data_IF_888230568161
#
_entry.id   IF_888230568161
#
_cell.length_a   1.000
_cell.length_b   1.000
_cell.length_c   1.000
_cell.angle_alpha   90.00
_cell.angle_beta   90.00
_cell.angle_gamma   90.00
#
_symmetry.space_group_name_H-M   'P 1'
#
loop_
_entity.id
_entity.type
_entity.pdbx_description
1 polymer ?
#
# COMPACT_ATOMS: atom_id res chain seq x y z
N UNK A 1 20.21 23.80 -22.22
CA UNK A 1 19.61 23.76 -21.36
C UNK A 1 18.41 25.17 -21.09
N UNK A 2 17.33 25.30 -20.99
CA UNK A 2 16.71 26.41 -20.65
C UNK A 2 16.17 26.28 -19.01
N UNK A 3 16.76 27.26 -18.20
CA UNK A 3 15.69 27.05 -16.85
C UNK A 3 14.24 27.74 -16.94
N UNK A 4 13.13 27.12 -16.45
CA UNK A 4 11.90 27.55 -15.96
C UNK A 4 11.23 26.92 -15.21
N UNK A 5 9.56 26.78 -15.05
CA UNK A 5 8.67 26.35 -14.23
C UNK A 5 9.10 25.02 -14.37
N UNK A 6 9.07 24.12 -13.44
CA UNK A 6 9.06 22.53 -13.26
C UNK A 6 8.16 22.33 -13.63
N UNK A 7 8.45 20.61 -14.52
CA UNK A 7 7.72 20.22 -15.35
C UNK A 7 7.35 18.71 -14.37
N UNK A 8 6.46 17.95 -14.64
CA UNK A 8 6.78 16.56 -13.72
C UNK A 8 7.97 15.53 -14.35
N UNK A 9 8.57 15.77 -15.49
CA UNK A 9 10.34 15.48 -15.44
C UNK A 9 10.72 15.69 -14.59
N UNK A 10 10.97 17.29 -14.23
CA UNK A 10 11.75 17.31 -12.96
C UNK A 10 11.74 17.16 -11.84
N UNK A 11 10.54 17.07 -11.25
CA UNK A 11 10.13 16.09 -9.88
C UNK A 11 10.29 14.39 -10.01
N UNK A 12 10.20 13.91 -11.66
CA UNK A 12 9.83 12.73 -11.92
C UNK A 12 11.70 11.74 -11.90
N UNK A 13 12.70 13.08 -12.24
CA UNK A 13 14.23 12.38 -12.23
C UNK A 13 14.36 12.12 -10.35
N UNK A 14 13.73 12.30 -9.51
CA UNK A 14 14.25 11.73 -8.30
C UNK A 14 12.76 10.97 -7.16
N UNK A 15 11.24 11.32 -8.08
CA UNK A 15 10.14 10.90 -7.80
C UNK A 15 9.70 9.59 -8.21
N UNK A 16 10.17 9.43 -9.61
CA UNK A 16 10.40 8.16 -10.03
C UNK A 16 11.28 6.89 -10.37
N UNK A 17 12.36 7.17 -9.31
CA UNK A 17 13.20 6.81 -9.27
C UNK A 17 13.45 6.34 -7.73
N UNK A 18 13.35 5.40 -7.22
CA UNK A 18 13.76 5.40 -5.37
C UNK A 18 14.24 3.97 -5.48
N UNK A 19 14.78 3.71 -4.16
CA UNK A 19 15.32 2.22 -3.78
C UNK A 19 16.09 1.49 -4.90
N UNK A 20 16.93 1.97 -5.71
CA UNK A 20 18.08 1.72 -6.63
C UNK A 20 17.55 1.42 -8.33
N UNK A 21 16.21 1.61 -8.26
CA UNK A 21 15.69 1.65 -10.03
C UNK A 21 14.46 2.27 -10.23
N UNK A 22 14.06 2.77 -11.19
CA UNK A 22 12.07 2.83 -11.72
C UNK A 22 11.36 1.89 -10.96
N UNK A 23 10.78 2.69 -10.27
CA UNK A 23 8.83 2.46 -10.05
C UNK A 23 9.41 1.50 -8.48
N UNK A 24 10.61 0.62 -7.97
CA UNK A 24 11.24 0.06 -7.14
C UNK A 24 10.47 0.56 -5.71
N UNK A 25 10.00 1.86 -5.36
CA UNK A 25 9.75 2.40 -4.30
C UNK A 25 8.15 2.71 -4.08
N UNK A 26 7.87 3.03 -4.60
CA UNK A 26 6.11 4.13 -4.81
C UNK A 26 5.56 2.67 -5.60
N UNK A 27 4.11 2.40 -5.81
CA UNK A 27 3.62 1.58 -6.38
C UNK A 27 2.52 2.39 -7.53
N UNK A 28 2.55 3.70 -7.25
CA UNK A 28 1.78 5.01 -8.43
C UNK A 28 2.51 5.89 -8.68
N UNK A 29 4.18 5.94 -8.24
CA UNK A 29 5.09 6.83 -9.26
C UNK A 29 5.93 6.22 -9.97
N UNK A 30 5.96 6.38 -11.62
CA UNK A 30 7.22 6.16 -12.45
C UNK A 30 6.97 7.00 -13.45
N UNK A 31 8.11 6.39 -14.71
CA UNK A 31 8.35 7.55 -15.85
C UNK A 31 7.01 7.84 -16.55
N UNK A 32 5.72 6.42 -16.91
CA UNK A 32 5.03 6.61 -16.95
C UNK A 32 3.86 8.16 -17.09
N UNK A 33 4.43 8.72 -15.90
CA UNK A 33 3.53 9.73 -15.44
C UNK A 33 4.71 11.26 -15.96
N UNK A 34 5.63 11.19 -16.91
CA UNK A 34 6.19 12.46 -17.48
C UNK A 34 4.94 12.51 -18.75
N UNK A 35 4.51 11.34 -19.44
CA UNK A 35 3.61 11.90 -20.61
C UNK A 35 2.62 10.93 -20.33
N UNK A 36 1.61 10.80 -19.11
CA UNK A 36 0.76 9.73 -18.92
C UNK A 36 -0.44 9.91 -19.84
N UNK A 37 -1.27 8.82 -20.25
CA UNK A 37 -2.84 8.98 -20.61
C UNK A 37 -3.80 8.91 -20.12
N UNK A 38 -4.71 9.17 -20.41
CA UNK A 38 -5.87 9.32 -19.08
C UNK A 38 -6.14 7.86 -18.45
N UNK A 39 -5.63 6.75 -18.91
CA UNK A 39 -6.05 4.81 -18.63
C UNK A 39 -4.93 5.31 -17.40
N UNK A 40 -4.02 6.03 -17.14
CA UNK A 40 -2.79 5.85 -16.17
C UNK A 40 -2.91 7.24 -14.73
N UNK A 41 -3.61 8.63 -15.42
CA UNK A 41 -3.37 9.60 -14.70
C UNK A 41 -4.10 10.52 -15.39
N UNK A 42 -5.66 11.18 -15.45
CA UNK A 42 -6.78 11.47 -15.59
C UNK A 42 -6.20 13.12 -15.66
N UNK A 43 -5.50 13.36 -14.20
CA UNK A 43 -5.40 15.08 -13.63
C UNK A 43 -4.18 15.39 -14.07
N UNK A 44 -2.80 14.57 -14.87
CA UNK A 44 -1.66 13.97 -15.63
C UNK A 44 -1.56 14.53 -16.84
N UNK A 45 -2.47 13.47 -17.78
CA UNK A 45 -2.72 13.36 -18.89
C UNK A 45 -3.34 14.42 -20.04
N UNK A 46 -3.38 14.66 -20.93
CA UNK A 46 -3.39 15.28 -21.76
C UNK A 46 -5.03 15.43 -21.97
N UNK A 47 -5.00 17.05 -21.67
CA UNK A 47 -6.32 17.73 -21.27
C UNK A 47 -6.59 18.37 -20.35
N UNK A 48 -6.34 18.08 -19.08
CA UNK A 48 -6.11 18.85 -17.78
C UNK A 48 -4.17 18.95 -17.58
N UNK A 49 -3.25 18.39 -18.01
CA UNK A 49 -1.82 18.42 -18.19
C UNK A 49 -1.08 18.33 -16.61
N UNK A 50 -2.00 18.43 -15.86
CA UNK A 50 -1.59 18.85 -14.46
C UNK A 50 0.44 18.65 -14.28
N UNK A 51 0.99 19.82 -13.69
CA UNK A 51 2.15 19.64 -13.37
C UNK A 51 2.49 19.36 -11.66
N UNK A 52 3.40 18.51 -11.01
CA UNK A 52 3.33 18.23 -9.77
C UNK A 52 2.51 19.27 -8.63
N UNK A 53 3.27 20.57 -9.15
CA UNK A 53 3.18 21.63 -8.47
C UNK A 53 1.25 22.09 -8.56
N UNK A 54 1.07 22.13 -8.99
CA UNK A 54 -0.76 22.23 -9.28
C UNK A 54 -1.73 21.98 -8.09
N UNK A 55 -1.25 20.31 -7.95
CA UNK A 55 -1.61 20.09 -6.37
C UNK A 55 -0.50 20.04 -5.14
N UNK A 56 0.55 19.83 -5.39
CA UNK A 56 1.61 20.25 -4.46
C UNK A 56 1.91 21.91 -4.64
N UNK A 57 1.02 22.56 -4.36
CA UNK A 57 0.84 23.91 -4.53
C UNK A 57 2.35 24.43 -3.71
N UNK A 58 3.09 25.07 -4.11
CA UNK A 58 4.29 25.64 -3.57
C UNK A 58 4.56 26.91 -3.26
N UNK A 59 4.63 27.69 -2.34
CA UNK A 59 4.88 28.86 -1.89
C UNK A 59 6.49 28.88 -1.23
N UNK A 60 7.04 30.20 -1.63
CA UNK A 60 8.32 30.11 -1.16
C UNK A 60 9.27 28.95 -1.23
N UNK A 61 9.31 28.20 -1.96
CA UNK A 61 10.00 26.82 -2.29
C UNK A 61 9.25 25.85 -1.13
N UNK A 62 8.26 26.12 -0.66
CA UNK A 62 8.20 25.01 0.17
C UNK A 62 6.78 24.51 -0.43
N UNK A 63 7.17 23.24 -1.04
CA UNK A 63 6.08 22.31 -2.03
C UNK A 63 5.28 21.31 -0.75
N UNK A 64 3.85 21.98 -0.72
CA UNK A 64 2.90 21.44 -0.09
C UNK A 64 2.85 19.94 -0.33
N UNK A 65 2.77 18.95 0.77
CA UNK A 65 2.42 17.30 0.61
C UNK A 65 2.98 16.99 1.85
N UNK A 66 2.46 15.89 2.67
CA UNK A 66 2.77 15.29 3.84
C UNK A 66 3.57 14.07 3.54
N UNK A 67 4.62 14.19 4.59
CA UNK A 67 5.60 12.96 4.94
C UNK A 67 4.62 12.32 6.14
N UNK A 68 3.60 12.39 6.40
CA UNK A 68 2.76 11.56 7.57
C UNK A 68 3.31 11.80 9.12
N UNK A 69 3.99 12.69 9.33
CA UNK A 69 5.00 13.24 11.00
C UNK A 69 3.43 13.98 11.18
N UNK A 70 2.24 14.31 10.53
CA UNK A 70 2.07 15.61 11.54
C UNK A 70 -0.07 14.70 11.20
N UNK A 71 -0.67 14.89 11.81
CA UNK A 71 -2.16 14.39 11.39
C UNK A 71 -2.94 15.14 9.97
N UNK A 72 -3.98 14.71 9.85
CA UNK A 72 -4.75 15.05 8.43
C UNK A 72 -5.58 16.36 9.03
N UNK A 73 -4.80 17.65 7.66
CA UNK A 73 -5.73 18.88 8.42
C UNK A 73 -7.28 18.28 8.54
N UNK A 74 -8.14 18.81 9.54
CA UNK A 74 -8.88 18.73 10.01
C UNK A 74 -10.25 19.72 8.91
N UNK A 75 -9.54 20.88 8.06
CA UNK A 75 -10.05 21.67 7.04
C UNK A 75 -9.81 20.66 5.91
N UNK A 76 -11.08 19.45 5.67
CA UNK A 76 -11.92 19.65 4.01
C UNK A 76 -12.05 20.46 3.57
N UNK A 77 -12.18 21.64 3.29
CA UNK A 77 -12.58 22.25 2.47
C UNK A 77 -11.98 22.47 1.12
N UNK A 78 -13.32 23.15 0.48
CA UNK A 78 -13.14 23.33 -1.22
C UNK A 78 -12.42 24.29 -0.98
N UNK A 79 -11.10 24.26 -1.87
CA UNK A 79 -10.28 25.17 -2.28
C UNK A 79 -10.23 25.13 -3.23
N UNK A 80 -10.24 26.78 -3.80
CA UNK A 80 -10.02 28.00 -5.07
C UNK A 80 -8.57 27.42 -5.47
N UNK A 81 -8.37 26.67 -6.73
CA UNK A 81 -7.10 26.78 -7.76
C UNK A 81 -6.35 28.22 -7.88
N UNK A 82 -5.74 28.66 -7.40
CA UNK A 82 -5.24 29.54 -7.38
C UNK A 82 -4.54 30.42 -6.26
N UNK A 83 -5.24 29.92 -4.85
CA UNK A 83 -5.18 30.35 -3.72
C UNK A 83 -3.94 30.38 -2.58
N UNK A 84 -3.37 31.18 -2.42
CA UNK A 84 -1.94 30.78 -1.48
C UNK A 84 -1.73 30.17 -0.46
N UNK A 85 -3.13 30.20 0.06
CA UNK A 85 -3.30 29.83 1.52
C UNK A 85 -3.83 27.96 1.84
N UNK A 86 -4.79 27.51 0.27
CA UNK A 86 -4.97 26.38 0.57
C UNK A 86 -4.26 25.42 0.08
N UNK A 87 -4.01 24.29 0.60
CA UNK A 87 -3.11 22.62 0.83
C UNK A 87 -3.97 22.41 -0.19
N UNK A 88 -4.25 21.85 -1.45
CA UNK A 88 -4.68 21.55 -2.25
C UNK A 88 -4.44 19.92 -2.61
N UNK A 89 -4.35 19.40 -2.06
CA UNK A 89 -3.64 17.74 -1.50
C UNK A 89 -4.90 16.90 -1.68
N UNK A 90 -5.98 16.69 -1.32
CA UNK A 90 -6.98 16.04 -1.14
C UNK A 90 -7.77 15.98 -2.58
N UNK A 91 -8.79 14.88 -2.19
CA UNK A 91 -9.56 14.97 -3.74
C UNK A 91 -10.87 16.19 -3.35
N UNK A 92 -11.50 16.29 -2.52
CA UNK A 92 -12.30 16.95 -1.75
C UNK A 92 -11.68 18.43 -1.86
N UNK A 93 -10.56 18.83 -2.37
CA UNK A 93 -9.68 20.43 -2.21
C UNK A 93 -10.50 20.86 -4.14
N UNK A 94 -10.68 20.21 -4.72
CA UNK A 94 -11.23 19.66 -6.25
C UNK A 94 -12.56 19.36 -6.75
N UNK A 95 -13.09 18.18 -5.61
CA UNK A 95 -14.25 17.46 -5.87
C UNK A 95 -15.51 17.81 -4.38
N UNK A 96 -16.27 17.57 -5.04
CA UNK A 96 -17.20 17.85 -3.66
C UNK A 96 -17.38 16.31 -2.92
N UNK A 97 -17.43 16.27 -1.79
CA UNK A 97 -17.32 15.37 -1.42
C UNK A 97 -18.86 13.96 -1.64
N UNK A 98 -19.55 14.15 -2.22
CA UNK A 98 -20.46 14.09 -2.60
C UNK A 98 -20.52 13.53 -4.17
N UNK A 99 -19.31 13.26 -5.08
CA UNK A 99 -19.86 13.75 -6.40
C UNK A 99 -20.42 12.32 -7.53
N UNK A 100 -20.82 11.31 -6.39
CA UNK A 100 -21.65 10.62 -7.47
C UNK A 100 -23.04 11.14 -7.59
N UNK A 101 -23.83 10.63 -8.35
CA UNK A 101 -25.25 10.50 -8.49
C UNK A 101 -25.65 9.65 -8.14
N UNK A 102 -25.05 7.82 -7.64
CA UNK A 102 -25.18 6.83 -7.09
C UNK A 102 -25.40 7.51 -5.68
N UNK A 103 -26.22 7.74 -4.55
CA UNK A 103 -26.15 8.30 -3.56
C UNK A 103 -25.41 6.90 -2.70
N UNK A 104 -25.97 5.64 -2.84
CA UNK A 104 -24.57 4.57 -2.05
C UNK A 104 -23.21 4.90 -1.91
N UNK A 105 -22.99 5.08 -3.53
CA UNK A 105 -21.37 5.57 -3.71
C UNK A 105 -21.24 6.79 -2.83
N UNK A 106 -21.60 7.94 -2.34
CA UNK A 106 -21.12 9.25 -1.46
C UNK A 106 -21.71 8.24 -0.14
N UNK A 107 -22.26 7.51 0.25
CA UNK A 107 -22.41 6.95 1.74
C UNK A 107 -20.78 6.29 1.95
N UNK A 108 -20.24 5.85 0.86
CA UNK A 108 -18.99 5.21 1.01
C UNK A 108 -17.83 6.08 1.31
N UNK A 109 -17.81 7.45 1.01
CA UNK A 109 -16.89 8.55 0.87
C UNK A 109 -16.39 8.67 2.89
N UNK A 110 -17.75 8.55 4.20
CA UNK A 110 -17.63 8.65 5.29
C UNK A 110 -16.46 7.60 6.02
N UNK A 111 -16.27 6.49 5.20
CA UNK A 111 -15.39 5.73 6.13
C UNK A 111 -14.03 4.58 4.55
N UNK A 112 -14.50 5.48 2.95
CA UNK A 112 -13.41 4.74 2.07
C UNK A 112 -13.21 6.53 1.57
N UNK A 113 -11.37 5.94 1.40
CA UNK A 113 -10.77 6.70 0.57
C UNK A 113 -11.34 7.19 -0.82
N UNK A 114 -11.48 8.00 -1.62
CA UNK A 114 -11.41 8.52 -3.09
C UNK A 114 -10.24 7.70 -3.49
N UNK A 115 -9.49 7.58 -3.31
CA UNK A 115 -7.94 6.73 -3.39
C UNK A 115 -8.69 5.26 -3.72
N UNK A 116 -9.10 4.41 -2.63
CA UNK A 116 -9.05 3.36 -2.54
C UNK A 116 -10.52 2.51 -3.82
N UNK A 117 -10.86 3.56 -4.24
CA UNK A 117 -11.61 3.35 -5.17
C UNK A 117 -11.30 3.35 -6.50
N UNK A 118 -10.29 4.67 -6.67
CA UNK A 118 -10.35 5.27 -8.06
C UNK A 118 -8.45 5.05 -8.11
N UNK A 119 -7.78 4.33 -7.38
CA UNK A 119 -6.53 3.57 -7.46
C UNK A 119 -6.83 2.35 -7.75
N UNK A 120 -7.31 1.55 -8.57
CA UNK A 120 -7.53 0.18 -8.62
C UNK A 120 -6.11 -0.66 -8.72
N UNK A 121 -5.02 -0.33 -9.42
CA UNK A 121 -4.13 -1.09 -9.18
C UNK A 121 -2.91 -0.81 -9.07
N UNK A 122 -1.72 -0.94 -8.93
CA UNK A 122 -0.49 -0.46 -8.55
C UNK A 122 0.16 -1.05 -9.46
N UNK A 123 1.11 -0.19 -10.05
CA UNK A 123 2.36 -0.31 -10.66
C UNK A 123 2.09 -0.80 -12.09
N UNK A 124 0.95 0.04 -12.60
CA UNK A 124 0.13 -0.09 -13.63
C UNK A 124 1.02 -0.16 -15.15
N UNK A 125 2.22 0.49 -15.42
CA UNK A 125 3.06 0.67 -16.32
C UNK A 125 4.28 0.08 -15.84
N UNK A 126 4.98 0.33 -14.73
CA UNK A 126 6.18 -0.50 -14.45
C UNK A 126 6.38 -1.36 -12.96
N UNK A 127 7.14 -2.36 -13.30
CA UNK A 127 6.80 -3.40 -11.97
C UNK A 127 7.11 -2.76 -10.43
N UNK A 128 6.65 -2.72 -9.43
CA UNK A 128 6.98 -2.53 -8.17
C UNK A 128 7.04 -3.65 -7.40
N UNK A 129 8.31 -3.45 -6.32
CA UNK A 129 9.37 -4.47 -5.66
C UNK A 129 8.46 -4.59 -4.44
N UNK A 130 7.54 -5.88 -3.99
CA UNK A 130 6.91 -6.37 -2.93
C UNK A 130 7.83 -6.90 -1.94
N UNK A 131 8.73 -7.09 -2.45
CA UNK A 131 9.92 -8.06 -1.21
C UNK A 131 11.17 -8.20 -1.41
N UNK A 132 12.04 -7.87 -0.74
CA UNK A 132 13.36 -7.77 -0.90
C UNK A 132 14.04 -8.28 0.18
N UNK A 133 14.59 -9.62 0.09
CA UNK A 133 15.42 -10.49 1.22
C UNK A 133 17.06 -10.34 1.43
N UNK A 134 17.67 -9.16 2.00
CA UNK A 134 18.81 -8.75 2.12
C UNK A 134 19.81 -10.54 2.83
N UNK A 135 19.00 -11.55 3.42
CA UNK A 135 19.84 -12.87 3.71
C UNK A 135 20.24 -13.41 2.94
N UNK A 136 19.95 -13.11 1.78
CA UNK A 136 20.04 -14.08 0.43
C UNK A 136 21.04 -13.50 -0.39
N UNK A 137 21.66 -12.26 0.56
CA UNK A 137 22.83 -11.20 -0.64
C UNK A 137 24.20 -12.27 -0.18
N UNK A 138 25.08 -12.11 -1.17
CA UNK A 138 26.10 -12.44 -1.53
C UNK A 138 26.61 -14.25 -2.05
N UNK A 139 25.62 -14.63 -2.68
CA UNK A 139 25.58 -16.09 -2.87
C UNK A 139 26.48 -15.48 -4.37
N UNK A 140 27.13 -16.90 -4.85
CA UNK A 140 27.64 -16.86 -5.64
C UNK A 140 27.75 -18.10 -6.82
N UNK A 141 28.34 -18.20 -8.17
CA UNK A 141 28.57 -19.11 -8.48
C UNK A 141 29.65 -20.26 -8.20
N UNK A 142 29.42 -21.21 -8.24
CA UNK A 142 30.67 -22.13 -7.78
C UNK A 142 32.08 -21.65 -8.29
N UNK A 143 32.60 -20.75 -9.38
CA UNK A 143 33.40 -20.50 -9.45
C UNK A 143 33.38 -19.07 -9.11
N UNK A 144 32.32 -18.86 -7.90
CA UNK A 144 32.94 -17.69 -7.23
C UNK A 144 32.50 -16.12 -7.81
N UNK A 145 31.60 -16.26 -8.89
CA UNK A 145 31.38 -14.63 -10.07
C UNK A 145 29.93 -14.53 -9.25
N UNK A 146 30.00 -12.81 -9.26
CA UNK A 146 28.87 -12.18 -8.77
C UNK A 146 26.84 -13.15 -10.02
N UNK A 147 26.13 -13.19 -9.41
CA UNK A 147 25.20 -13.83 -9.82
C UNK A 147 23.51 -12.73 -10.09
N UNK A 148 23.58 -12.46 -11.54
CA UNK A 148 22.11 -11.81 -11.45
C UNK A 148 21.08 -12.30 -12.15
N UNK A 149 20.00 -12.92 -11.53
CA UNK A 149 18.48 -13.83 -12.18
C UNK A 149 17.88 -12.79 -12.71
N UNK A 150 17.49 -12.99 -13.65
CA UNK A 150 15.89 -12.12 -14.05
C UNK A 150 14.85 -12.88 -14.35
N UNK A 151 13.75 -12.33 -14.14
CA UNK A 151 12.47 -12.80 -14.84
C UNK A 151 11.31 -11.48 -15.57
N UNK A 152 10.51 -12.19 -16.28
CA UNK A 152 9.48 -11.56 -16.89
C UNK A 152 8.39 -11.23 -15.83
N UNK A 153 8.02 -9.47 -15.83
CA UNK A 153 6.68 -9.94 -15.12
C UNK A 153 5.66 -8.88 -15.93
N UNK A 154 5.06 -9.38 -16.09
CA UNK A 154 4.04 -8.82 -17.35
C UNK A 154 4.31 -7.74 -18.31
N UNK A 155 5.72 -8.73 -19.08
CA UNK A 155 6.54 -8.53 -19.97
C UNK A 155 7.35 -7.33 -19.68
N UNK A 156 7.97 -7.02 -19.35
CA UNK A 156 8.77 -6.26 -18.08
C UNK A 156 10.06 -7.23 -17.55
N UNK A 157 10.98 -7.21 -18.29
CA UNK A 157 12.01 -8.00 -17.57
C UNK A 157 13.07 -7.25 -15.96
N UNK A 158 12.47 -8.03 -15.08
CA UNK A 158 13.70 -7.34 -13.61
C UNK A 158 14.21 -7.82 -13.49
N UNK A 159 15.35 -7.66 -12.18
CA UNK A 159 15.93 -8.59 -11.62
C UNK A 159 15.10 -9.41 -10.28
N UNK A 160 15.63 -10.33 -10.32
CA UNK A 160 14.39 -11.34 -9.27
C UNK A 160 15.95 -11.71 -8.19
N UNK A 161 17.23 -11.57 -8.16
CA UNK A 161 17.88 -11.97 -8.00
C UNK A 161 19.30 -11.10 -8.82
N UNK A 162 20.12 -10.85 -6.81
CA UNK A 162 21.25 -10.07 -7.49
C UNK A 162 22.16 -10.63 -6.04
N UNK A 163 23.45 -10.83 -6.45
CA UNK A 163 24.32 -11.05 -5.11
C UNK A 163 24.69 -10.14 -4.29
N UNK A 164 24.58 -8.94 -5.02
CA UNK A 164 24.94 -7.92 -3.86
C UNK A 164 23.69 -7.51 -3.36
N UNK A 165 22.06 -7.65 -2.99
CA UNK A 165 21.25 -7.40 -3.06
C UNK A 165 20.18 -8.36 -2.36
N UNK A 166 20.37 -9.82 -2.69
CA UNK A 166 20.11 -10.90 -2.13
C UNK A 166 18.44 -10.75 -3.18
N UNK A 167 17.41 -10.84 -3.03
CA UNK A 167 16.37 -12.03 -3.63
C UNK A 167 15.24 -10.89 -3.69
N UNK A 168 14.60 -11.02 -5.01
CA UNK A 168 13.54 -9.82 -4.72
C UNK A 168 11.99 -10.63 -5.61
N UNK A 169 10.70 -9.76 -4.54
CA UNK A 169 9.70 -9.92 -6.13
C UNK A 169 9.25 -9.15 -6.03
N UNK A 170 8.51 -9.02 -7.73
CA UNK A 170 7.69 -7.68 -8.19
C UNK A 170 6.45 -8.26 -8.86
N UNK A 171 5.82 -7.03 -8.82
CA UNK A 171 4.44 -7.37 -9.43
C UNK A 171 4.11 -6.06 -10.63
N UNK A 172 3.59 -5.87 -10.97
CA UNK A 172 2.85 -4.90 -12.12
C UNK A 172 1.39 -5.38 -12.52
N UNK A 173 0.62 -3.93 -12.40
CA UNK A 173 -1.07 -3.97 -12.50
C UNK A 173 -1.55 -4.82 -11.22
N UNK A 174 -1.43 -4.58 -10.27
CA UNK A 174 -1.76 -5.50 -9.17
C UNK A 174 -2.65 -5.02 -8.18
N UNK A 175 -3.61 -5.38 -7.52
CA UNK A 175 -4.35 -4.58 -6.39
C UNK A 175 -3.46 -4.14 -5.33
N UNK A 176 -3.81 -3.11 -4.67
CA UNK A 176 -2.97 -2.67 -3.64
C UNK A 176 -3.53 -3.38 -2.04
N UNK A 177 -3.16 -3.60 -1.17
CA UNK A 177 -3.89 -3.98 0.23
C UNK A 177 -4.83 -2.67 0.61
N UNK A 178 -5.13 -2.56 1.88
CA UNK A 178 -6.17 -1.90 2.18
C UNK A 178 -5.92 -2.05 3.75
N UNK A 179 -5.66 -0.59 4.12
CA UNK A 179 -5.90 -0.51 5.68
C UNK A 179 -6.60 0.69 6.41
N UNK A 180 -7.11 0.68 7.79
CA UNK A 180 -7.79 1.84 8.18
C UNK A 180 -6.39 2.90 8.22
N UNK A 181 -6.80 3.82 8.00
CA UNK A 181 -5.58 4.96 8.18
C UNK A 181 -6.04 6.53 8.48
N UNK A 182 -5.90 7.46 9.46
CA UNK A 182 -6.45 8.55 9.72
C UNK A 182 -5.29 9.58 9.74
N UNK A 183 -4.69 9.01 8.50
CA UNK A 183 -3.74 10.48 8.02
C UNK A 183 -2.06 10.49 9.20
N UNK A 184 -1.97 10.04 9.95
CA UNK A 184 -0.98 9.62 11.03
C UNK A 184 -0.22 9.07 11.02
N UNK A 185 1.36 8.65 10.76
CA UNK A 185 2.21 7.67 10.55
C UNK A 185 3.41 8.10 11.50
N UNK A 186 3.34 7.02 12.51
CA UNK A 186 4.81 7.13 13.67
C UNK A 186 5.72 5.90 12.41
N UNK A 187 6.95 6.77 12.92
CA UNK A 187 8.23 5.88 12.11
C UNK A 187 9.09 5.16 13.03
N UNK A 188 9.98 4.53 12.75
CA UNK A 188 11.42 4.00 13.25
C UNK A 188 12.22 4.84 12.87
N UNK A 189 13.53 5.45 14.39
CA UNK A 189 14.28 5.97 14.13
C UNK A 189 15.25 5.40 13.98
N UNK A 190 16.61 5.34 13.84
CA UNK A 190 17.99 4.87 13.53
C UNK A 190 18.57 5.09 15.58
N UNK A 191 19.07 3.87 16.06
CA UNK A 191 18.66 3.49 17.23
C UNK A 191 17.84 2.78 17.85
N UNK A 192 16.79 2.69 17.29
CA UNK A 192 15.67 2.41 17.92
C UNK A 192 15.68 1.03 18.64
N UNK A 193 15.22 0.47 19.67
CA UNK A 193 15.60 -0.93 19.99
C UNK A 193 14.14 -1.63 19.42
N UNK A 194 14.52 -2.31 18.75
CA UNK A 194 13.09 -3.92 17.84
C UNK A 194 12.85 -4.62 18.93
N UNK A 195 11.52 -4.74 18.48
CA UNK A 195 10.95 -6.18 18.90
C UNK A 195 11.66 -7.37 18.16
N UNK A 196 12.78 -8.01 18.47
CA UNK A 196 12.86 -9.36 17.89
C UNK A 196 12.05 -10.56 18.29
N UNK A 197 10.95 -10.65 19.27
CA UNK A 197 10.44 -11.84 19.58
C UNK A 197 8.76 -11.95 19.03
N UNK A 198 8.42 -10.67 19.05
CA UNK A 198 6.60 -10.86 18.35
C UNK A 198 6.70 -11.50 17.59
N UNK A 199 5.77 -12.69 17.23
CA UNK A 199 6.15 -12.68 16.01
C UNK A 199 4.89 -12.05 14.85
N UNK A 200 4.96 -11.83 13.96
CA UNK A 200 4.38 -10.94 13.07
C UNK A 200 2.91 -11.05 13.09
N UNK A 201 2.37 -12.75 13.38
CA UNK A 201 1.07 -12.85 13.79
C UNK A 201 0.14 -12.18 14.53
N UNK A 202 1.10 -12.04 16.02
CA UNK A 202 0.77 -11.23 16.99
C UNK A 202 0.66 -9.78 17.11
N UNK A 203 0.87 -9.03 16.07
CA UNK A 203 1.24 -7.50 15.68
C UNK A 203 0.43 -7.08 15.49
N UNK A 204 -0.50 -5.95 15.84
CA UNK A 204 -2.05 -5.70 15.33
C UNK A 204 -1.60 -4.89 13.55
N UNK A 205 -2.69 -4.99 12.75
CA UNK A 205 -1.98 -4.33 11.55
C UNK A 205 -1.50 -4.99 10.67
N UNK A 206 -0.69 -6.43 11.09
CA UNK A 206 0.01 -6.84 10.31
C UNK A 206 -0.51 -8.03 9.29
N UNK A 207 -0.86 -8.40 8.36
CA UNK A 207 -1.40 -9.33 7.52
C UNK A 207 0.09 -9.50 6.60
N UNK A 208 -0.57 -11.26 6.35
CA UNK A 208 0.04 -11.85 4.99
C UNK A 208 -0.12 -11.34 3.66
N UNK A 209 0.73 -10.66 2.85
CA UNK A 209 0.23 -9.93 1.58
C UNK A 209 -0.15 -11.69 0.60
N UNK A 210 -0.09 -10.36 -0.41
CA UNK A 210 -0.16 -11.85 -1.82
C UNK A 210 1.38 -12.01 -2.54
N UNK A 211 2.15 -11.38 -2.42
CA UNK A 211 2.81 -10.57 -3.03
C UNK A 211 4.29 -10.72 -2.19
N UNK A 212 4.43 -11.66 -0.97
CA UNK A 212 5.44 -11.73 0.08
C UNK A 212 5.96 -13.09 0.54
N UNK A 213 7.06 -13.33 0.88
CA UNK A 213 7.59 -14.48 1.88
C UNK A 213 7.34 -13.98 2.99
N UNK A 214 6.37 -13.46 3.81
CA UNK A 214 6.42 -13.19 5.11
C UNK A 214 5.92 -14.74 6.13
N UNK A 215 6.92 -15.10 7.02
CA UNK A 215 6.52 -16.02 7.83
C UNK A 215 5.69 -15.49 9.27
N UNK A 216 4.80 -15.77 8.73
CA UNK A 216 3.96 -15.05 10.28
C UNK A 216 4.15 -15.93 11.87
N UNK A 217 4.80 -16.74 11.62
CA UNK A 217 5.64 -17.32 13.28
C UNK A 217 6.62 -16.96 13.50
N UNK A 218 6.85 -15.41 12.70
CA UNK A 218 8.68 -14.80 12.96
C UNK A 218 8.53 -13.72 13.66
N UNK A 219 9.34 -12.42 13.97
CA UNK A 219 9.45 -11.36 15.10
C UNK A 219 9.11 -10.60 13.15
N UNK A 220 8.76 -9.43 13.10
CA UNK A 220 8.70 -8.64 12.37
C UNK A 220 8.80 -6.98 13.02
N UNK A 221 9.75 -6.21 12.25
CA UNK A 221 9.81 -5.09 12.73
C UNK A 221 8.85 -4.08 11.66
N UNK A 222 8.03 -2.88 12.22
CA UNK A 222 7.18 -2.05 11.33
C UNK A 222 8.55 -0.84 11.94
N UNK A 223 8.35 -0.49 10.12
CA UNK A 223 9.55 0.52 9.81
C UNK A 223 8.92 2.17 9.91
N UNK A 224 7.41 1.74 9.79
CA UNK A 224 6.68 2.71 9.69
C UNK A 224 5.24 1.97 10.18
N UNK A 225 4.41 2.93 11.05
CA UNK A 225 3.00 2.59 12.15
C UNK A 225 2.02 3.74 11.50
N UNK A 226 0.96 3.02 10.38
CA UNK A 226 -0.30 3.85 10.17
C UNK A 226 -0.81 4.24 11.53
N UNK A 227 -1.83 5.02 11.65
CA UNK A 227 -2.32 5.40 12.88
C UNK A 227 -4.00 5.11 12.12
N UNK A 228 -4.72 5.03 13.34
CA UNK A 228 -6.31 4.71 12.71
C UNK A 228 -6.89 3.46 12.83
N UNK A 229 -7.89 3.25 13.56
CA UNK A 229 -8.71 1.94 13.21
C UNK A 229 -10.23 2.46 12.78
N UNK A 230 -10.92 1.20 12.57
CA UNK A 230 -12.69 1.05 12.84
C UNK A 230 -13.58 2.27 13.01
N UNK A 231 -12.85 2.02 14.76
CA UNK A 231 -13.29 3.24 15.62
C UNK A 231 -13.66 4.39 15.54
N UNK A 232 -11.76 5.08 15.12
CA UNK A 232 -11.32 6.07 14.80
C UNK A 232 -12.07 6.83 13.70
N UNK A 233 -12.87 8.04 14.16
CA UNK A 233 -14.26 8.68 13.51
C UNK A 233 -13.26 9.67 12.28
N UNK A 234 -11.37 9.88 12.54
CA UNK A 234 -11.28 10.35 11.67
C UNK A 234 -10.49 9.67 9.98
N UNK A 235 -10.61 8.08 11.03
CA UNK A 235 -9.90 7.03 9.82
C UNK A 235 -10.78 6.48 8.40
N UNK A 236 -10.01 7.02 7.78
CA UNK A 236 -10.66 6.25 6.08
C UNK A 236 -9.80 4.79 5.78
N UNK A 237 -10.82 3.86 5.00
CA UNK A 237 -9.74 2.65 4.42
C UNK A 237 -8.42 3.12 2.81
N UNK A 238 -7.94 3.53 3.28
CA UNK A 238 -7.23 3.85 2.07
C UNK A 238 -6.32 2.36 1.68
N UNK A 239 -6.06 2.56 0.33
CA UNK A 239 -5.13 1.88 -0.51
C UNK A 239 -3.55 2.34 -0.17
N UNK A 240 -3.30 0.82 0.22
CA UNK A 240 -1.85 1.07 0.46
C UNK A 240 -0.28 0.49 -0.59
N UNK A 241 0.67 0.61 -0.80
CA UNK A 241 1.55 -0.36 -1.56
C UNK A 241 2.31 -1.13 -0.03
N UNK A 242 2.30 -1.98 0.40
CA UNK A 242 3.09 -2.26 1.77
C UNK A 242 4.38 -3.03 1.57
N UNK A 243 6.02 -2.77 1.14
CA UNK A 243 7.10 -3.80 1.33
C UNK A 243 6.90 -4.20 1.86
N UNK A 244 7.32 -5.62 2.12
CA UNK A 244 8.12 -6.74 3.03
C UNK A 244 9.74 -6.74 3.05
N UNK A 245 10.13 -7.51 4.04
CA UNK A 245 11.35 -8.21 3.78
C UNK A 245 12.58 -8.24 4.74
N UNK A 246 13.63 -8.55 4.59
CA UNK A 246 14.65 -9.40 5.56
C UNK A 246 15.21 -8.19 5.18
N UNK A 247 15.84 -7.66 6.76
CA UNK A 247 17.56 -6.89 6.55
C UNK A 247 18.01 -7.04 7.97
N UNK A 248 19.76 -6.12 7.60
CA UNK A 248 20.31 -6.61 8.63
C UNK A 248 20.26 -6.03 10.20
N UNK A 249 20.49 -6.70 11.01
CA UNK A 249 20.17 -5.97 12.05
C UNK A 249 21.80 -6.57 13.10
N UNK A 250 21.85 -5.40 14.06
CA UNK A 250 22.50 -5.70 15.08
C UNK A 250 22.45 -6.79 16.16
N UNK A 251 22.18 -7.73 16.36
CA UNK A 251 21.26 -8.87 17.16
C UNK A 251 21.79 -8.97 18.56
N UNK A 252 22.61 -8.70 19.01
CA UNK A 252 22.67 -8.14 20.79
C UNK A 252 22.25 -6.52 20.71
N UNK A 253 22.12 -5.72 20.36
CA UNK A 253 21.83 -4.36 20.56
C UNK A 253 20.50 -4.68 20.42
N UNK A 254 19.75 -5.16 19.28
CA UNK A 254 18.17 -5.10 19.03
C UNK A 254 18.11 -4.20 18.45
N UNK A 255 18.82 -3.40 17.23
CA UNK A 255 18.99 -1.89 16.54
C UNK A 255 19.09 -2.33 15.28
N UNK A 256 18.29 -2.10 13.95
CA UNK A 256 18.56 -1.88 12.51
C UNK A 256 19.70 -1.43 12.53
N UNK A 257 20.62 -2.47 11.95
CA UNK A 257 22.25 -1.82 11.06
C UNK A 257 22.10 -0.98 9.91
N UNK A 258 22.61 -0.11 10.27
CA UNK A 258 22.98 0.36 8.70
C UNK A 258 24.52 0.28 8.15
N UNK A 259 24.43 -0.66 7.07
CA UNK A 259 26.02 -1.06 6.24
C UNK A 259 26.01 -0.32 5.68
N UNK A 260 27.54 -0.13 5.37
CA UNK A 260 27.76 0.74 4.32
C UNK A 260 27.85 -0.51 2.86
N UNK A 261 27.30 0.14 2.46
CA UNK A 261 26.48 -0.60 0.89
C UNK A 261 27.34 -0.68 -0.40
N UNK A 262 27.55 1.27 -0.70
CA UNK A 262 28.27 1.49 -2.00
C UNK A 262 29.95 1.58 -1.22
N UNK A 263 30.38 1.22 -2.79
CA UNK A 263 31.79 0.98 -2.52
C UNK A 263 32.47 2.45 -3.67
N UNK A 264 32.29 3.57 -2.49
CA UNK A 264 32.51 4.99 -2.18
C UNK A 264 32.71 5.90 -1.43
N UNK A 265 33.79 6.63 -1.68
CA UNK A 265 33.84 7.49 -0.36
C UNK A 265 35.18 6.77 0.51
N UNK A 266 35.12 6.93 1.97
CA UNK A 266 35.75 6.77 3.06
C UNK A 266 34.99 4.83 3.03
N UNK A 267 35.64 4.04 3.54
CA UNK A 267 35.61 2.73 3.57
C UNK A 267 34.87 2.15 2.44
N UNK A 268 35.16 1.90 1.23
CA UNK A 268 35.05 1.87 0.21
C UNK A 268 35.28 0.38 0.03
N UNK A 269 36.58 -0.21 0.51
CA UNK A 269 37.47 -1.48 0.46
C UNK A 269 36.25 -2.30 1.38
N UNK A 270 35.41 -2.00 2.51
CA UNK A 270 35.15 -3.07 3.15
C UNK A 270 33.28 -3.23 2.38
N UNK A 271 32.91 -2.11 1.45
CA UNK A 271 31.30 -1.83 1.12
C UNK A 271 30.55 -2.96 0.56
N UNK A 272 29.70 -3.20 1.09
CA UNK A 272 28.87 -5.23 0.98
C UNK A 272 28.81 -4.97 -0.74
N UNK A 273 28.66 -3.83 -1.76
CA UNK A 273 28.65 -4.48 -2.82
C UNK A 273 29.87 -4.36 -3.83
N UNK A 274 31.11 -4.94 -2.90
CA UNK A 274 32.04 -5.02 -3.44
C UNK A 274 32.63 -6.24 -2.51
N UNK A 275 32.73 -5.64 -1.42
CA UNK A 275 33.47 -7.15 -0.18
C UNK A 275 32.27 -8.53 -0.10
N UNK A 276 31.23 -8.01 0.18
CA UNK A 276 30.06 -9.04 0.35
C UNK A 276 30.75 -9.95 1.95
N UNK A 277 30.86 -9.14 2.96
CA UNK A 277 31.26 -9.25 3.77
C UNK A 277 30.13 -8.33 4.60
N UNK A 278 29.45 -8.81 5.36
CA UNK A 278 28.04 -8.14 6.12
C UNK A 278 28.88 -7.31 7.41
N UNK A 279 30.09 -8.42 8.12
CA UNK A 279 30.50 -7.70 9.40
C UNK A 279 31.35 -6.44 9.22
N UNK A 280 32.35 -6.57 8.50
CA UNK A 280 32.83 -5.45 7.92
C UNK A 280 32.21 -4.16 7.27
N UNK A 281 31.17 -4.27 6.68
CA UNK A 281 30.41 -3.91 6.02
C UNK A 281 29.36 -2.75 6.97
N UNK A 282 28.71 -3.77 8.27
CA UNK A 282 27.85 -3.03 9.18
C UNK A 282 28.89 -2.27 10.26
N UNK A 283 29.96 -2.65 10.74
CA UNK A 283 30.90 -2.11 11.78
C UNK A 283 31.60 -0.98 10.87
N UNK A 284 31.90 -0.43 9.33
CA UNK A 284 31.99 0.83 8.77
C UNK A 284 30.83 1.72 9.13
N UNK A 285 29.62 1.19 8.79
CA UNK A 285 28.36 1.91 8.43
C UNK A 285 27.78 2.85 9.64
N UNK A 286 27.89 1.68 10.88
CA UNK A 286 27.38 1.91 12.48
C UNK A 286 28.57 2.58 12.53
N UNK A 287 30.29 2.66 12.99
CA UNK A 287 30.62 3.69 12.97
C UNK A 287 31.02 5.55 12.70
N UNK A 288 30.41 5.18 11.14
CA UNK A 288 30.04 6.32 10.64
C UNK A 288 28.88 7.41 10.55
N UNK A 289 28.38 6.47 11.57
CA UNK A 289 26.76 7.03 12.02
C UNK A 289 26.56 7.57 13.75
N UNK A 290 28.04 7.09 14.02
CA UNK A 290 28.23 7.02 15.64
C UNK A 290 27.35 6.39 16.75
N UNK A 291 27.53 5.11 15.94
CA UNK A 291 26.65 3.78 16.91
C UNK A 291 27.76 2.56 16.83
N UNK A 292 27.61 2.09 17.97
CA UNK A 292 28.27 0.78 18.35
C UNK A 292 28.06 0.08 17.64
N UNK A 293 28.78 -1.42 17.14
CA UNK A 293 28.28 -2.51 16.37
C UNK A 293 29.21 -3.51 17.45
N UNK A 294 28.18 -4.44 17.85
CA UNK A 294 28.16 -5.14 18.70
C UNK A 294 29.54 -6.30 18.07
N UNK A 295 29.52 -6.74 16.53
CA UNK A 295 30.12 -7.64 16.21
C UNK A 295 28.84 -8.80 15.87
N UNK A 296 28.00 -8.85 16.05
CA UNK A 296 26.81 -9.79 16.04
C UNK A 296 25.87 -9.24 15.26
N UNK A 297 25.23 -9.82 13.81
CA UNK A 297 24.51 -9.60 13.09
C UNK A 297 23.63 -10.64 13.00
N UNK A 298 21.97 -10.69 12.94
CA UNK A 298 21.26 -11.46 12.56
C UNK A 298 20.39 -10.67 10.79
N UNK A 299 19.18 -11.27 10.41
CA UNK A 299 18.39 -10.55 9.60
C UNK A 299 16.57 -10.84 10.29
N UNK A 300 16.00 -9.84 10.06
CA UNK A 300 14.83 -9.39 10.89
C UNK A 300 14.06 -9.43 9.45
N UNK A 301 12.61 -9.65 9.70
CA UNK A 301 11.55 -9.39 8.84
C UNK A 301 11.43 -7.97 8.84
N UNK A 302 10.58 -7.41 7.99
CA UNK A 302 10.27 -5.44 7.79
C UNK A 302 9.01 -5.80 7.24
N UNK A 303 8.24 -4.64 7.33
CA UNK A 303 7.21 -4.13 6.91
C UNK A 303 7.50 -2.72 6.99
N UNK A 304 7.30 -1.98 5.90
CA UNK A 304 6.94 -0.46 5.11
C UNK A 304 5.57 -0.17 4.58
N UNK A 305 4.83 0.73 4.72
CA UNK A 305 3.67 0.94 4.74
C UNK A 305 3.66 2.76 3.69
N UNK A 306 3.29 2.22 2.55
CA UNK A 306 2.76 3.71 1.35
C UNK A 306 1.62 3.75 1.07
N UNK A 307 0.64 4.69 1.72
CA UNK A 307 -0.32 5.32 0.83
C UNK A 307 -0.20 5.54 -0.24
N UNK A 308 -1.22 4.92 -1.00
CA UNK A 308 -1.41 5.89 -2.93
C UNK A 308 -2.20 6.62 -2.95
N UNK A 309 -1.55 7.69 -3.68
CA UNK A 309 -2.11 9.04 -4.21
C UNK A 309 -1.84 9.40 -5.22
N UNK A 310 -1.46 8.51 -6.31
CA UNK A 310 -1.66 8.95 -7.72
C UNK A 310 -1.77 8.00 -9.11
N UNK A 311 -1.91 7.84 -10.02
CA UNK A 311 -2.48 7.18 -10.97
C UNK A 311 -3.76 7.18 -11.13
N UNK A 312 -4.75 7.51 -10.62
CA UNK A 312 -5.92 7.94 -10.84
C UNK A 312 -6.51 7.44 -12.34
N UNK A 313 -7.27 6.43 -13.06
CA UNK A 313 -7.46 6.46 -14.05
C UNK A 313 -8.83 6.72 -14.43
N UNK A 314 -9.41 6.62 -15.73
CA UNK A 314 -10.59 7.12 -15.94
C UNK A 314 -11.94 6.45 -14.65
N UNK A 315 -12.79 6.75 -14.50
CA UNK A 315 -14.03 6.61 -13.87
C UNK A 315 -14.63 5.61 -14.18
N UNK A 316 -14.87 5.28 -15.29
CA UNK A 316 -14.76 3.56 -15.76
C UNK A 316 -13.81 2.56 -15.23
N UNK A 317 -13.08 2.78 -14.63
CA UNK A 317 -11.90 1.91 -14.27
C UNK A 317 -12.00 1.73 -12.87
N UNK A 318 -12.64 2.91 -12.37
CA UNK A 318 -12.91 2.87 -10.44
C UNK A 318 -13.45 1.62 -10.44
N UNK A 319 -13.15 1.06 -9.07
CA UNK A 319 -13.10 -0.10 -8.62
C UNK A 319 -14.85 -0.88 -8.36
N UNK A 320 -15.68 -2.04 -8.67
CA UNK A 320 -16.96 -2.17 -8.79
C UNK A 320 -17.24 -2.77 -7.13
N UNK A 321 -18.41 -2.50 -6.78
CA UNK A 321 -19.47 -3.37 -5.90
C UNK A 321 -18.64 -4.65 -5.35
N UNK A 322 -18.57 -5.36 -6.45
CA UNK A 322 -18.22 -6.99 -6.30
C UNK A 322 -16.60 -7.14 -5.38
N UNK A 323 -16.12 -6.51 -5.94
CA UNK A 323 -14.71 -6.66 -5.91
C UNK A 323 -14.20 -6.20 -3.98
N UNK A 324 -15.24 -5.42 -3.77
CA UNK A 324 -14.74 -5.42 -2.48
C UNK A 324 -16.14 -6.51 -1.36
N UNK A 325 -16.61 -6.40 -1.79
CA UNK A 325 -18.09 -7.16 -1.22
C UNK A 325 -18.43 -8.63 -0.93
N UNK A 326 -16.86 -8.96 -1.70
CA UNK A 326 -16.93 -10.63 -1.31
C UNK A 326 -16.17 -11.08 -0.71
N UNK A 327 -15.91 -12.45 -0.07
CA UNK A 327 -15.18 -12.93 0.87
C UNK A 327 -13.64 -12.94 0.49
N UNK A 328 -13.38 -13.03 -0.02
CA UNK A 328 -11.85 -13.27 -0.75
C UNK A 328 -11.45 -11.32 -1.84
N UNK A 329 -12.66 -10.74 -1.36
CA UNK A 329 -12.29 -9.70 -2.66
C UNK A 329 -11.74 -8.69 -1.96
N UNK A 330 -11.07 -7.42 -2.06
CA UNK A 330 -10.40 -6.19 -2.08
C UNK A 330 -10.18 -5.72 -0.31
N UNK A 331 -11.46 -5.89 0.14
CA UNK A 331 -11.27 -5.58 1.72
C UNK A 331 -11.24 -6.82 2.46
N UNK A 332 -10.55 -7.82 2.21
CA UNK A 332 -10.70 -9.39 3.02
C UNK A 332 -10.28 -9.48 4.42
N UNK A 333 -9.22 -8.05 4.51
CA UNK A 333 -7.90 -8.10 5.69
C UNK A 333 -8.41 -6.70 6.59
N UNK A 334 -9.91 -5.79 6.00
CA UNK A 334 -10.12 -4.82 7.12
C UNK A 334 -11.38 -5.83 7.93
N UNK A 335 -10.61 -5.24 8.86
CA UNK A 335 -11.55 -5.44 10.46
C UNK A 335 -12.32 -4.43 11.00
N UNK A 336 -13.25 -4.75 12.11
CA UNK A 336 -13.87 -3.90 13.17
C UNK A 336 -15.33 -3.17 12.25
N UNK A 337 -15.28 -3.45 10.79
CA UNK A 337 -16.51 -3.82 10.63
C UNK A 337 -17.16 -4.60 9.85
N UNK A 338 -18.86 -4.47 9.70
CA UNK A 338 -19.53 -5.28 8.95
C UNK A 338 -19.71 -4.88 7.44
N UNK A 339 -19.23 -5.81 5.92
CA UNK A 339 -19.13 -5.74 5.01
C UNK A 339 -20.11 -6.93 4.97
N UNK A 340 -21.45 -6.12 3.86
CA UNK A 340 -22.27 -7.12 2.90
C UNK A 340 -21.86 -7.75 1.95
N UNK A 341 -22.25 -9.03 2.32
CA UNK A 341 -21.35 -9.75 1.40
C UNK A 341 -20.23 -10.37 1.48
N UNK A 342 -19.21 -9.78 1.80
CA UNK A 342 -18.17 -10.65 2.41
C UNK A 342 -18.38 -11.14 3.84
N UNK A 343 -19.16 -10.58 4.69
CA UNK A 343 -19.32 -10.74 6.29
C UNK A 343 -20.44 -11.71 6.16
N UNK A 344 -20.48 -12.59 6.66
CA UNK A 344 -21.62 -13.22 7.66
C UNK A 344 -22.24 -13.36 8.66
N UNK A 345 -23.35 -13.00 9.17
CA UNK A 345 -23.37 -13.29 11.21
C UNK A 345 -24.51 -14.69 10.55
N UNK A 346 -23.86 -15.58 11.05
CA UNK A 346 -24.53 -17.34 11.09
C UNK A 346 -26.23 -17.10 11.78
N UNK A 347 -25.90 -16.65 12.96
CA UNK A 347 -27.58 -16.43 13.43
C UNK A 347 -28.51 -15.63 12.63
N UNK A 348 -27.82 -14.54 11.93
CA UNK A 348 -28.95 -13.64 11.50
C UNK A 348 -29.29 -14.45 10.43
N UNK A 349 -28.39 -14.93 9.22
CA UNK A 349 -28.81 -15.81 8.23
C UNK A 349 -29.69 -17.30 8.70
N UNK A 350 -29.38 -17.86 10.01
CA UNK A 350 -30.57 -18.86 10.55
C UNK A 350 -31.88 -18.40 10.49
N UNK A 351 -31.63 -17.30 11.08
CA UNK A 351 -32.82 -16.53 11.33
C UNK A 351 -33.65 -16.06 10.29
N UNK A 352 -33.39 -15.31 9.13
CA UNK A 352 -33.63 -15.07 8.01
C UNK A 352 -34.10 -16.26 7.14
N UNK A 353 -33.30 -17.00 6.85
CA UNK A 353 -33.83 -18.19 6.23
C UNK A 353 -35.09 -18.96 6.50
N UNK A 354 -35.19 -19.14 8.37
CA UNK A 354 -36.44 -19.67 9.02
C UNK A 354 -37.57 -19.14 8.20
N UNK A 355 -37.67 -17.70 8.51
CA UNK A 355 -38.58 -16.55 8.51
C UNK A 355 -39.16 -17.06 6.72
N UNK A 356 -38.15 -17.20 5.65
CA UNK A 356 -38.46 -17.47 4.62
C UNK A 356 -39.23 -19.15 4.64
N UNK A 357 -38.50 -19.81 5.10
CA UNK A 357 -39.27 -21.07 5.47
C UNK A 357 -40.81 -21.04 6.29
N UNK A 358 -40.53 -20.19 7.15
CA UNK A 358 -42.03 -20.20 7.62
C UNK A 358 -43.55 -19.20 6.98
N UNK A 359 -42.74 -18.50 6.16
CA UNK A 359 -43.43 -17.52 5.19
C UNK A 359 -43.90 -18.56 4.23
N UNK A 360 -42.86 -19.23 3.42
CA UNK A 360 -43.61 -20.03 2.65
C UNK A 360 -44.35 -21.21 2.90
N UNK A 361 -44.34 -21.91 4.23
CA UNK A 361 -45.16 -22.90 4.52
C UNK A 361 -46.61 -22.14 5.06
N UNK A 362 -46.39 -20.73 5.61
CA UNK A 362 -47.66 -19.65 5.50
C UNK A 362 -48.30 -19.63 4.40
N UNK A 363 -48.26 -19.46 3.26
CA UNK A 363 -48.39 -19.41 1.65
C UNK A 363 -49.05 -20.62 1.19
N UNK A 364 -48.21 -21.82 1.39
CA UNK A 364 -48.20 -22.92 0.74
C UNK A 364 -49.30 -23.53 1.86
N UNK A 365 -49.97 -23.48 3.10
CA UNK A 365 -51.02 -23.88 3.83
C UNK A 365 -52.56 -22.75 3.10
N UNK A 366 -52.18 -21.95 3.10
CA UNK A 366 -53.08 -20.69 2.64
C UNK A 366 -53.51 -21.01 1.13
N UNK A 367 -52.84 -21.63 0.63
CA UNK A 367 -52.94 -22.23 -1.02
C UNK A 367 -53.84 -23.50 -0.91
N UNK A 368 -53.73 -24.19 0.24
CA UNK A 368 -54.00 -25.95 0.51
C UNK A 368 -55.25 -25.08 0.94
N UNK A 369 -55.77 -24.41 1.70
CA UNK A 369 -57.11 -24.08 2.66
C UNK A 369 -57.64 -23.54 1.69
N UNK A 370 -57.32 -22.57 0.58
CA UNK A 370 -58.20 -22.34 -0.18
C UNK A 370 -58.62 -23.32 -1.53
N UNK A 371 -58.15 -24.05 -1.74
CA UNK A 371 -58.26 -25.75 -2.71
C UNK A 371 -59.18 -26.27 -1.88
N UNK A 372 -59.29 -27.05 -0.85
CA UNK A 372 -60.38 -28.02 0.13
C UNK A 372 -61.52 -26.42 0.00
N UNK A 373 -61.27 -25.66 0.50
CA UNK A 373 -62.59 -24.70 0.78
C UNK A 373 -63.69 -24.47 -0.65
N UNK A 374 -62.97 -24.63 -1.49
CA UNK A 374 -63.20 -24.12 -2.93
C UNK A 374 -64.22 -25.97 -3.11
N UNK A 375 -63.62 -26.86 -2.83
CA UNK A 375 -64.38 -28.37 -3.03
C UNK A 375 -65.69 -28.49 -2.55
N UNK A 376 -65.73 -27.89 -0.87
CA UNK A 376 -66.63 -27.38 0.09
C UNK A 376 -67.77 -26.83 -0.36
N UNK A 377 -67.97 -25.87 -1.43
CA UNK A 377 -69.23 -24.70 -1.80
C UNK A 377 -69.83 -25.29 -2.94
N UNK A 378 -69.79 -26.53 -3.43
CA UNK A 378 -70.39 -27.57 -4.68
C UNK A 378 -72.18 -28.19 -3.95
N UNK A 379 -72.06 -28.28 -2.50
CA UNK A 379 -73.08 -29.32 -2.02
C UNK A 379 -73.92 -28.16 -1.24
N UNK A 380 -74.78 -27.39 -1.74
CA UNK A 380 -75.85 -26.57 -1.40
C UNK A 380 -76.85 -26.38 -2.14
#
# INVERSE_FOLDING_TARGET
>A
MNVGKPSRHNCGTCHFFGGGGEGVKHGDMDVSLAKPHPGIDVHMAQGLDFKCTQCHTTVAHQVSGRCFTIPALEEKEFALLGHESNKLLACESCHTQTPHQIAKLNDHTDRVSCEACHIPTMARERPTKMWWDWSLAGKKTPEGKPIVKKADVKGTKVNVYDTKKGEFIWIKDENPEYIWFNGEMKHSFIGDVIDDKTPASEVPGVTKGRFDKLDMSKPIVRINIPGGDANDPDSKIVPVKIHRGKQVYDSKRKILAVPKLFPAGENKGVAYWKAYDWDKAIAAGMDYIGQEYSGEYDFIQTEMVWPLAHMVPTAKDAVSCAECHTPQGRLANISGIYIPGRDRNPMIDIVGWGLVVLTLLGAAGHGLLRLVSKGKGEDK
#
